data_IF_407464730930
#
_entry.id   IF_407464730930
#
_cell.length_a   1.000
_cell.length_b   1.000
_cell.length_c   1.000
_cell.angle_alpha   90.00
_cell.angle_beta   90.00
_cell.angle_gamma   90.00
#
_symmetry.space_group_name_H-M   'P 1'
#
loop_
_entity.id
_entity.type
_entity.pdbx_description
1 polymer ?
#
# COMPACT_ATOMS: atom_id res chain seq x y z
N UNK A 1 -16.47 -22.61 51.84
CA UNK A 1 -16.23 -21.38 51.72
C UNK A 1 -15.43 -21.06 50.66
N UNK A 2 -16.38 -20.49 49.38
CA UNK A 2 -16.85 -18.99 49.58
C UNK A 2 -15.38 -17.98 48.37
N UNK A 3 -15.91 -18.07 47.52
CA UNK A 3 -15.81 -16.73 46.55
C UNK A 3 -15.70 -15.56 47.51
N UNK A 4 -14.25 -14.62 46.97
CA UNK A 4 -14.74 -13.40 47.07
C UNK A 4 -13.04 -12.73 46.26
N UNK A 5 -13.51 -11.59 45.71
CA UNK A 5 -14.50 -10.83 45.18
C UNK A 5 -13.51 -9.61 44.18
N UNK A 6 -13.88 -9.55 42.57
CA UNK A 6 -13.25 -8.46 42.06
C UNK A 6 -13.83 -7.12 42.63
N UNK A 7 -13.10 -6.25 43.06
CA UNK A 7 -13.04 -4.79 43.38
C UNK A 7 -12.56 -4.14 42.93
N UNK A 8 -13.97 -3.58 42.03
CA UNK A 8 -14.48 -3.25 41.09
C UNK A 8 -14.42 -1.58 41.58
N UNK A 9 -13.10 -0.92 41.46
CA UNK A 9 -13.56 0.63 42.02
C UNK A 9 -13.38 1.71 41.24
N UNK A 10 -14.83 2.35 41.13
CA UNK A 10 -15.47 3.06 40.44
C UNK A 10 -14.71 4.36 39.88
N UNK A 11 -15.49 4.26 38.82
CA UNK A 11 -15.40 5.53 38.29
C UNK A 11 -15.70 6.73 38.83
N UNK A 12 -15.29 7.66 38.79
CA UNK A 12 -14.97 9.20 39.32
C UNK A 12 -14.89 10.03 37.87
N UNK A 13 -16.09 10.71 37.75
CA UNK A 13 -15.98 11.91 36.73
C UNK A 13 -15.76 12.75 37.42
N UNK A 14 -14.63 13.88 36.99
CA UNK A 14 -14.33 15.00 36.78
C UNK A 14 -13.37 15.58 35.62
N UNK A 15 -13.74 16.77 35.91
CA UNK A 15 -13.76 17.64 34.70
C UNK A 15 -12.39 17.63 33.68
N UNK A 16 -12.17 17.68 32.37
CA UNK A 16 -11.12 18.16 31.78
C UNK A 16 -10.41 19.62 32.42
N UNK A 17 -8.97 19.36 32.64
CA UNK A 17 -7.56 20.21 32.48
C UNK A 17 -6.74 19.41 31.72
N UNK A 18 -6.06 20.51 31.16
CA UNK A 18 -5.20 20.01 30.41
C UNK A 18 -4.01 19.47 30.80
N UNK A 19 -3.35 18.68 30.15
CA UNK A 19 -1.95 18.93 30.19
C UNK A 19 -1.19 17.57 31.28
N UNK A 20 -1.19 16.16 31.34
CA UNK A 20 -1.00 14.98 32.00
C UNK A 20 -0.21 14.10 31.03
N UNK A 21 0.93 14.07 30.53
CA UNK A 21 1.90 13.33 30.14
C UNK A 21 1.69 11.92 30.83
N UNK A 22 0.63 10.79 30.72
CA UNK A 22 0.95 9.55 31.43
C UNK A 22 2.17 8.94 30.74
N UNK A 23 3.57 9.08 31.50
CA UNK A 23 4.34 8.19 31.36
C UNK A 23 4.08 6.96 32.08
N UNK A 24 3.58 5.96 31.01
CA UNK A 24 3.25 4.92 31.13
C UNK A 24 4.68 4.33 31.46
N UNK A 25 5.31 3.21 32.07
CA UNK A 25 6.56 2.13 31.82
C UNK A 25 7.09 1.87 30.75
N UNK A 26 7.91 2.66 30.12
CA UNK A 26 8.49 2.04 28.77
C UNK A 26 9.14 0.68 29.38
N UNK A 27 8.51 -0.74 28.84
CA UNK A 27 9.13 -1.97 28.71
C UNK A 27 9.59 -1.37 27.07
N UNK A 28 10.87 -2.32 26.95
CA UNK A 28 11.78 -2.00 25.98
C UNK A 28 10.54 -2.59 24.49
N UNK A 29 10.12 -1.74 24.00
CA UNK A 29 9.39 -2.04 22.76
C UNK A 29 10.41 -2.39 21.74
N UNK A 30 10.89 -3.60 21.90
CA UNK A 30 12.06 -4.07 20.63
C UNK A 30 10.31 -3.72 19.54
N UNK A 31 11.06 -2.51 18.42
CA UNK A 31 9.91 -2.81 17.30
C UNK A 31 9.86 -4.35 16.72
N UNK A 32 8.82 -4.91 16.51
CA UNK A 32 8.37 -6.00 15.89
C UNK A 32 9.26 -5.39 14.45
N UNK A 33 10.08 -6.27 13.91
CA UNK A 33 10.75 -5.88 12.54
C UNK A 33 9.75 -7.11 11.83
N UNK A 34 8.69 -7.33 11.94
CA UNK A 34 7.66 -8.23 11.39
C UNK A 34 6.78 -7.22 10.25
N UNK A 35 7.05 -6.88 8.97
CA UNK A 35 6.28 -6.20 8.19
C UNK A 35 5.65 -7.38 6.99
N UNK A 36 3.84 -7.71 7.41
CA UNK A 36 3.08 -8.10 7.06
C UNK A 36 1.98 -7.48 5.63
N UNK A 37 2.76 -7.92 4.42
CA UNK A 37 1.39 -7.60 3.47
C UNK A 37 0.75 -7.99 3.01
N UNK A 38 -0.53 -7.00 3.71
CA UNK A 38 -1.84 -7.68 2.79
C UNK A 38 -2.20 -7.80 1.41
N UNK A 39 -1.57 -8.73 0.43
CA UNK A 39 -1.64 -8.51 -0.63
C UNK A 39 -1.70 -9.92 -1.04
N UNK A 40 -2.38 -9.94 -2.30
CA UNK A 40 -2.26 -11.32 -2.88
C UNK A 40 -1.71 -11.55 -4.21
N UNK A 41 -1.28 -10.57 -4.48
CA UNK A 41 -0.17 -10.27 -5.63
C UNK A 41 1.00 -10.36 -5.26
N UNK A 42 2.16 -11.52 -5.64
CA UNK A 42 3.09 -12.02 -5.37
C UNK A 42 4.06 -10.75 -6.27
N UNK A 43 3.48 -10.36 -7.34
CA UNK A 43 4.96 -9.39 -7.65
C UNK A 43 4.75 -7.92 -6.78
N UNK A 44 3.15 -7.65 -5.73
CA UNK A 44 3.82 -5.70 -5.74
C UNK A 44 4.46 -6.76 -4.15
N UNK A 45 4.56 -8.11 -3.62
CA UNK A 45 5.14 -8.61 -2.40
C UNK A 45 6.69 -8.74 -2.58
N UNK A 46 6.85 -9.30 -4.31
CA UNK A 46 8.65 -8.79 -4.41
C UNK A 46 9.08 -7.53 -4.30
N UNK A 47 8.50 -6.53 -4.61
CA UNK A 47 8.49 -4.99 -5.26
C UNK A 47 8.52 -4.56 -3.54
N UNK A 48 8.01 -5.09 -3.08
CA UNK A 48 8.11 -4.34 -1.17
C UNK A 48 9.08 -5.40 -0.58
N UNK A 49 9.34 -6.45 -0.70
CA UNK A 49 10.58 -7.33 -0.08
C UNK A 49 11.92 -6.40 -0.49
N UNK A 50 12.24 -6.17 -1.83
CA UNK A 50 13.23 -5.24 -2.31
C UNK A 50 13.97 -3.94 -1.71
N UNK A 51 12.18 -3.15 -1.34
CA UNK A 51 12.44 -1.68 -0.10
C UNK A 51 12.70 -2.26 0.99
N UNK A 52 12.27 -3.24 2.18
CA UNK A 52 12.60 -2.62 3.36
C UNK A 52 13.17 -4.45 4.04
N UNK A 53 13.43 -5.60 3.32
CA UNK A 53 14.29 -6.20 3.73
C UNK A 53 15.58 -5.43 3.82
N UNK A 54 16.14 -4.81 2.93
CA UNK A 54 17.79 -4.12 3.43
C UNK A 54 17.59 -3.03 4.53
N UNK A 55 16.59 -2.76 4.79
CA UNK A 55 16.52 -1.54 5.67
C UNK A 55 15.89 -2.38 7.41
N UNK A 56 15.88 -3.67 7.01
CA UNK A 56 16.18 -4.80 7.71
C UNK A 56 14.93 -5.21 8.67
N UNK A 57 13.60 -5.27 8.21
CA UNK A 57 12.37 -5.85 8.06
C UNK A 57 12.63 -7.39 7.74
N UNK A 58 12.06 -7.86 8.51
CA UNK A 58 11.57 -9.21 7.64
C UNK A 58 9.92 -9.37 7.02
N UNK A 59 9.81 -9.26 5.78
CA UNK A 59 8.32 -9.02 5.12
C UNK A 59 7.96 -10.45 4.79
N UNK A 60 6.66 -10.41 5.46
CA UNK A 60 5.72 -11.74 4.72
C UNK A 60 4.71 -11.13 4.11
N UNK A 61 4.01 -12.65 3.48
CA UNK A 61 2.17 -11.44 3.00
C UNK A 61 1.49 -12.29 4.22
N UNK A 62 0.42 -11.89 3.91
CA UNK A 62 -1.24 -12.51 4.68
C UNK A 62 -1.05 -14.22 4.04
N UNK A 63 -0.83 -14.27 2.51
CA UNK A 63 -0.59 -15.85 1.96
C UNK A 63 0.11 -16.64 2.29
N UNK A 64 1.55 -16.40 3.14
CA UNK A 64 3.05 -16.67 3.17
C UNK A 64 2.12 -17.52 4.63
N UNK A 65 1.58 -16.63 5.50
CA UNK A 65 0.85 -16.98 6.43
C UNK A 65 -0.20 -17.55 6.59
N UNK A 66 -0.73 -18.10 5.28
CA UNK A 66 -1.82 -18.73 5.43
C UNK A 66 -3.30 -17.85 6.02
N UNK A 67 -3.33 -17.50 5.90
CA UNK A 67 -4.39 -16.19 6.35
C UNK A 67 -4.89 -16.01 4.81
N UNK A 68 -6.83 -16.63 5.05
CA UNK A 68 -7.10 -16.30 3.87
C UNK A 68 -8.81 -15.05 4.03
N UNK A 69 -8.10 -14.42 4.27
CA UNK A 69 -9.40 -12.88 4.11
C UNK A 69 -9.98 -12.53 3.21
N UNK A 70 -10.93 -12.37 2.93
CA UNK A 70 -11.37 -11.67 1.56
C UNK A 70 -11.64 -10.12 2.12
N UNK A 71 -11.51 -9.42 1.82
CA UNK A 71 -11.60 -7.77 2.30
C UNK A 71 -12.42 -6.94 0.95
N UNK A 72 -13.52 -6.78 1.71
CA UNK A 72 -14.29 -6.16 0.47
C UNK A 72 -13.85 -4.71 0.34
N UNK A 73 -13.02 -3.99 -0.42
CA UNK A 73 -12.72 -2.66 -0.71
C UNK A 73 -14.09 -1.78 -1.35
N UNK A 74 -14.37 -0.58 -0.70
CA UNK A 74 -15.83 -0.30 -1.02
C UNK A 74 -15.46 0.85 -0.99
N UNK A 75 -14.81 1.91 -0.61
CA UNK A 75 -14.19 2.79 -0.79
C UNK A 75 -14.19 3.61 -2.07
N UNK A 76 -14.27 4.93 -2.16
CA UNK A 76 -13.82 5.93 -3.26
C UNK A 76 -12.48 6.62 -3.48
N UNK A 77 -11.63 6.06 -2.61
CA UNK A 77 -10.55 6.51 -2.34
C UNK A 77 -9.42 5.09 -2.39
N UNK A 78 -8.01 5.81 -2.77
CA UNK A 78 -6.79 4.22 -2.67
C UNK A 78 -6.53 4.66 -0.99
N UNK A 79 -6.58 5.90 -0.56
CA UNK A 79 -6.38 6.06 1.10
C UNK A 79 -6.93 4.87 1.40
N UNK A 80 -8.65 5.30 1.47
CA UNK A 80 -9.68 4.46 2.35
C UNK A 80 -9.17 3.00 2.41
N UNK A 81 -9.37 2.43 0.83
CA UNK A 81 -8.80 0.61 0.40
C UNK A 81 -7.71 0.36 0.97
N UNK A 82 -6.68 1.11 1.00
CA UNK A 82 -5.21 0.75 1.49
C UNK A 82 -5.58 0.70 3.07
N UNK A 83 -6.04 1.51 3.74
CA UNK A 83 -6.26 1.65 5.38
C UNK A 83 -7.31 0.22 5.73
N UNK A 84 -8.83 0.23 5.06
CA UNK A 84 -9.77 -0.74 5.22
C UNK A 84 -8.69 -2.16 5.11
N UNK A 85 -8.21 -2.31 3.82
CA UNK A 85 -7.28 -3.71 3.83
C UNK A 85 -6.45 -3.88 5.61
N UNK A 86 -5.68 -2.83 5.19
CA UNK A 86 -4.55 -2.62 6.69
C UNK A 86 -5.41 -3.07 7.66
N UNK A 87 -6.16 -2.93 7.87
CA UNK A 87 -6.94 -2.48 9.25
C UNK A 87 -7.33 -4.07 9.34
N UNK A 88 -8.32 -4.74 8.25
CA UNK A 88 -8.88 -5.94 8.56
C UNK A 88 -7.34 -7.49 8.50
N UNK A 89 -6.33 -7.23 8.85
CA UNK A 89 -5.60 -8.45 9.68
C UNK A 89 -5.04 -8.23 10.83
N UNK A 90 -5.22 -6.35 11.41
CA UNK A 90 -4.79 -6.23 12.56
C UNK A 90 -4.59 -7.47 13.84
N UNK A 91 -5.63 -7.68 13.73
CA UNK A 91 -6.45 -8.65 14.99
C UNK A 91 -5.64 -10.23 14.76
N UNK A 92 -5.25 -10.62 13.23
CA UNK A 92 -4.48 -12.04 13.00
C UNK A 92 -3.43 -11.84 12.69
N UNK A 93 -2.49 -10.78 12.73
CA UNK A 93 -1.28 -11.00 12.89
C UNK A 93 -0.16 -10.06 13.34
N UNK A 94 1.32 -10.27 13.85
CA UNK A 94 2.38 -9.72 14.32
C UNK A 94 2.75 -8.32 13.56
N UNK A 95 3.22 -7.69 14.39
CA UNK A 95 3.87 -6.19 13.65
C UNK A 95 3.02 -5.52 12.79
N UNK A 96 3.72 -4.57 11.72
CA UNK A 96 3.48 -4.02 11.29
C UNK A 96 3.02 -4.54 10.04
N UNK A 97 1.41 -4.00 9.38
CA UNK A 97 0.57 -4.66 8.68
C UNK A 97 0.94 -3.25 7.33
N UNK A 98 1.29 -3.79 6.21
CA UNK A 98 1.20 -2.83 4.81
C UNK A 98 0.19 -3.36 4.06
N UNK A 99 -0.87 -2.20 3.42
CA UNK A 99 -1.49 -2.44 2.42
C UNK A 99 -1.40 -1.40 1.09
N UNK A 100 -1.17 -1.86 0.01
CA UNK A 100 -1.58 -0.68 -0.94
C UNK A 100 -2.97 -0.51 -1.87
N UNK A 101 -3.24 0.25 -2.19
CA UNK A 101 -4.70 0.46 -3.01
C UNK A 101 -3.79 0.87 -4.30
N UNK A 102 -3.85 1.00 -5.39
CA UNK A 102 -3.42 1.23 -6.56
C UNK A 102 -4.24 1.45 -7.86
N UNK A 103 -3.78 2.43 -8.67
CA UNK A 103 -4.57 2.05 -9.81
C UNK A 103 -4.31 3.28 -11.21
N UNK A 104 -4.19 3.18 -12.14
CA UNK A 104 -4.05 4.10 -13.36
C UNK A 104 -5.37 4.48 -13.72
N UNK A 105 -4.62 6.52 -13.96
CA UNK A 105 -5.84 7.27 -14.20
C UNK A 105 -5.47 7.86 -15.81
N UNK A 106 -6.57 8.02 -16.22
CA UNK A 106 -5.82 8.39 -17.87
C UNK A 106 -7.09 9.88 -18.03
N UNK A 107 -5.87 10.72 -18.20
CA UNK A 107 -6.77 12.15 -18.41
C UNK A 107 -7.87 11.76 -19.81
N UNK A 108 -7.49 11.32 -20.89
CA UNK A 108 -8.63 11.51 -21.57
C UNK A 108 -10.01 9.91 -21.52
N UNK A 109 -9.84 9.41 -20.79
CA UNK A 109 -10.63 8.49 -20.03
C UNK A 109 -11.47 9.20 -18.65
N UNK A 110 -11.60 9.95 -18.65
CA UNK A 110 -12.04 10.58 -17.05
C UNK A 110 -11.76 10.49 -16.05
N UNK A 111 -9.72 10.42 -16.02
CA UNK A 111 -9.34 9.33 -14.99
C UNK A 111 -9.62 8.10 -14.90
N UNK A 112 -10.86 7.43 -15.32
CA UNK A 112 -10.84 5.78 -15.61
C UNK A 112 -9.86 4.87 -16.15
N UNK A 113 -9.42 3.99 -15.48
CA UNK A 113 -10.15 3.20 -14.51
C UNK A 113 -10.08 3.53 -13.05
N UNK A 114 -8.77 4.45 -13.06
CA UNK A 114 -8.44 4.74 -11.48
C UNK A 114 -8.92 3.84 -10.32
N UNK A 115 -9.09 3.74 -9.08
CA UNK A 115 -9.58 2.95 -8.11
C UNK A 115 -10.26 1.65 -8.21
N UNK A 116 -11.02 1.51 -9.81
CA UNK A 116 -11.52 0.47 -10.43
C UNK A 116 -10.33 -0.58 -11.19
N UNK A 117 -9.05 0.29 -11.21
CA UNK A 117 -8.03 -0.60 -11.93
C UNK A 117 -7.78 -2.41 -12.17
N UNK A 118 -8.17 -2.51 -11.31
CA UNK A 118 -7.97 -3.99 -10.59
C UNK A 118 -9.18 -4.94 -11.24
N UNK A 119 -10.43 -4.13 -11.59
CA UNK A 119 -11.45 -4.86 -11.59
C UNK A 119 -12.11 -3.99 -13.10
N UNK A 120 -11.18 -3.42 -14.12
CA UNK A 120 -11.45 -2.86 -15.02
C UNK A 120 -11.98 -3.71 -16.07
N UNK A 121 -13.17 -3.82 -16.39
CA UNK A 121 -13.90 -4.83 -17.87
C UNK A 121 -13.97 -6.15 -17.07
N UNK A 122 -14.06 -6.24 -15.52
CA UNK A 122 -14.22 -7.01 -14.69
C UNK A 122 -12.86 -8.21 -14.00
N UNK A 123 -13.48 -8.70 -13.27
CA UNK A 123 -11.79 -8.94 -12.09
C UNK A 123 -11.18 -10.00 -12.95
N UNK A 124 -11.83 -10.86 -13.66
CA UNK A 124 -11.56 -12.18 -14.21
C UNK A 124 -10.41 -11.56 -15.41
N UNK A 125 -11.18 -10.28 -15.60
CA UNK A 125 -10.24 -10.18 -17.07
C UNK A 125 -9.13 -9.88 -17.20
N UNK A 126 -8.61 -10.54 -18.44
CA UNK A 126 -6.57 -10.55 -18.82
C UNK A 126 -6.17 -8.99 -18.66
N UNK A 127 -4.82 -8.85 -18.18
CA UNK A 127 -4.54 -7.27 -18.51
C UNK A 127 -4.07 -7.49 -19.52
N UNK A 128 -3.61 -7.90 -20.63
CA UNK A 128 -3.69 -8.18 -21.95
C UNK A 128 -4.95 -7.70 -22.60
N UNK A 129 -6.04 -7.99 -22.66
CA UNK A 129 -7.65 -7.44 -23.03
C UNK A 129 -7.81 -6.30 -22.19
N UNK A 130 -7.57 -6.03 -21.47
CA UNK A 130 -7.72 -4.28 -20.74
C UNK A 130 -6.74 -3.20 -21.24
N UNK A 131 -5.53 -3.55 -21.45
CA UNK A 131 -4.21 -3.36 -22.20
C UNK A 131 -4.77 -2.75 -23.56
N UNK A 132 -5.32 -3.69 -24.44
CA UNK A 132 -5.67 -3.82 -25.65
C UNK A 132 -6.93 -2.73 -25.93
N UNK A 133 -8.12 -3.01 -24.78
CA UNK A 133 -9.43 -2.17 -24.84
C UNK A 133 -8.85 -0.47 -24.15
N UNK A 134 -7.96 -0.32 -23.83
CA UNK A 134 -7.73 1.27 -23.52
C UNK A 134 -6.82 1.52 -24.71
N UNK A 135 -5.88 0.91 -25.55
CA UNK A 135 -5.33 1.26 -26.62
C UNK A 135 -6.20 1.47 -27.62
N UNK A 136 -7.27 0.90 -27.83
CA UNK A 136 -8.53 0.64 -28.67
C UNK A 136 -9.00 2.50 -28.32
N UNK A 137 -9.40 2.36 -27.08
CA UNK A 137 -10.69 3.94 -27.06
C UNK A 137 -9.52 5.01 -26.89
N UNK A 138 -8.28 5.10 -27.05
CA UNK A 138 -7.43 5.84 -27.38
C UNK A 138 -6.77 5.80 -28.58
N UNK A 139 -7.15 5.39 -29.54
CA UNK A 139 -6.82 5.32 -31.16
C UNK A 139 -6.52 6.40 -31.99
N UNK A 140 -7.49 7.68 -31.70
CA UNK A 140 -7.73 8.86 -32.00
C UNK A 140 -7.46 9.87 -31.11
N UNK A 141 -6.76 9.19 -30.01
CA UNK A 141 -6.66 10.85 -28.82
C UNK A 141 -5.20 11.23 -28.93
N UNK A 142 -5.60 12.79 -29.21
CA UNK A 142 -4.12 12.86 -29.02
C UNK A 142 -3.76 13.03 -27.27
N UNK A 143 -4.41 13.10 -26.59
CA UNK A 143 -4.33 13.64 -24.92
C UNK A 143 -3.93 12.22 -24.02
N UNK A 144 -2.50 11.61 -24.31
CA UNK A 144 -2.33 10.25 -24.14
C UNK A 144 -1.92 10.44 -22.44
N UNK A 145 -2.05 11.69 -21.88
CA UNK A 145 -1.45 12.02 -20.43
C UNK A 145 -2.14 10.89 -19.30
N UNK A 146 -1.37 10.41 -18.63
CA UNK A 146 -1.63 9.41 -17.24
C UNK A 146 -0.82 9.49 -15.93
N UNK A 147 -1.26 8.75 -15.43
CA UNK A 147 -0.70 8.76 -14.18
C UNK A 147 -0.79 7.49 -13.31
N UNK A 148 0.02 6.32 -12.73
CA UNK A 148 -0.10 5.56 -11.72
C UNK A 148 -0.35 6.27 -10.52
N UNK A 149 -1.11 6.04 -9.47
CA UNK A 149 -1.39 6.16 -7.96
C UNK A 149 -0.89 5.12 -7.59
N UNK A 150 -0.22 5.24 -6.04
CA UNK A 150 -0.29 4.14 -5.11
C UNK A 150 -0.64 4.77 -3.64
N UNK A 151 -1.35 4.46 -2.77
CA UNK A 151 -1.93 4.45 -1.22
C UNK A 151 -0.89 3.73 -0.66
N UNK A 152 -0.44 3.78 0.17
CA UNK A 152 0.20 2.59 1.67
C UNK A 152 -0.73 3.15 2.41
N UNK A 153 -1.06 2.01 3.27
CA UNK A 153 -1.18 2.13 4.78
C UNK A 153 -1.02 1.44 5.30
N UNK A 154 0.33 1.87 6.71
CA UNK A 154 0.78 0.95 7.51
C UNK A 154 0.18 0.87 8.73
N UNK A 155 -0.75 0.04 10.08
CA UNK A 155 -1.25 -0.56 11.11
C UNK A 155 -0.56 -0.94 11.58
N UNK A 156 -0.29 -0.76 12.90
CA UNK A 156 0.04 -1.71 14.11
C UNK A 156 -0.77 -2.14 14.62
N UNK A 157 -0.24 -3.22 15.95
CA UNK A 157 -1.46 -4.42 16.18
C UNK A 157 -2.22 -3.26 17.26
N UNK A 158 -2.05 -2.10 17.70
CA UNK A 158 -2.83 -1.04 18.72
C UNK A 158 -3.77 -0.50 17.53
N UNK A 159 -4.14 -0.52 15.94
CA UNK A 159 -4.41 0.15 15.72
C UNK A 159 -4.15 1.55 15.12
N UNK A 160 -2.93 1.65 15.71
CA UNK A 160 -2.69 2.98 15.17
C UNK A 160 -2.26 2.87 13.63
N UNK A 161 -2.48 3.81 13.03
CA UNK A 161 -2.36 3.90 11.33
C UNK A 161 -1.59 5.55 11.00
N UNK A 162 -0.80 4.95 9.76
CA UNK A 162 0.02 5.93 8.92
C UNK A 162 0.02 5.41 7.64
N UNK A 163 -0.84 6.64 6.74
CA UNK A 163 -0.94 6.55 5.16
C UNK A 163 -0.69 7.60 4.31
N UNK A 164 0.60 7.18 3.63
CA UNK A 164 0.66 8.04 2.16
C UNK A 164 0.05 8.01 0.87
N UNK A 165 -0.15 8.65 -0.09
CA UNK A 165 -0.01 8.60 -1.47
C UNK A 165 0.93 9.29 -2.09
N UNK A 166 1.11 8.26 -3.11
CA UNK A 166 2.46 9.22 -4.51
C UNK A 166 1.55 8.55 -5.84
N UNK A 167 2.36 9.26 -6.98
CA UNK A 167 1.59 9.45 -7.98
C UNK A 167 2.92 9.10 -9.22
N UNK A 168 3.09 8.83 -10.07
CA UNK A 168 3.88 8.37 -11.47
C UNK A 168 3.05 9.02 -12.24
N UNK A 169 3.65 10.16 -13.07
CA UNK A 169 3.02 10.93 -14.19
C UNK A 169 3.78 10.42 -15.44
N UNK A 170 3.20 10.23 -16.65
CA UNK A 170 3.52 9.65 -17.64
C UNK A 170 2.38 9.77 -18.89
N UNK A 171 2.74 9.24 -19.69
CA UNK A 171 1.47 9.07 -21.16
C UNK A 171 1.58 7.44 -21.16
N UNK A 172 0.13 6.94 -22.23
CA UNK A 172 -0.33 5.31 -22.59
C UNK A 172 0.37 5.64 -24.18
N UNK A 173 0.75 4.62 -24.21
CA UNK A 173 1.85 4.23 -25.15
C UNK A 173 0.90 4.23 -26.56
N UNK A 174 1.39 3.74 -27.71
CA UNK A 174 0.51 4.26 -29.05
C UNK A 174 0.40 2.02 -29.06
N UNK A 175 1.01 1.61 -28.66
CA UNK A 175 1.01 -0.24 -28.59
C UNK A 175 1.60 -0.62 -27.10
N UNK A 176 1.69 -2.38 -27.33
CA UNK A 176 2.29 -3.12 -25.89
C UNK A 176 3.36 -2.86 -26.20
N UNK A 177 4.19 -2.58 -25.23
CA UNK A 177 5.77 -2.66 -25.35
C UNK A 177 6.72 -3.03 -24.01
N UNK A 178 7.21 -4.15 -24.62
CA UNK A 178 8.16 -4.89 -23.38
C UNK A 178 7.18 -6.62 -22.44
N UNK A 179 7.84 -6.96 -21.78
CA UNK A 179 7.28 -7.81 -21.21
C UNK A 179 7.50 -8.16 -19.68
N UNK A 180 8.39 -7.01 -18.98
CA UNK A 180 8.64 -7.30 -17.42
C UNK A 180 7.32 -6.36 -17.11
N UNK A 181 7.58 -6.70 -15.52
CA UNK A 181 6.52 -6.16 -14.71
C UNK A 181 4.72 -6.35 -14.65
N UNK A 182 3.94 -5.93 -14.99
CA UNK A 182 2.29 -6.69 -14.52
C UNK A 182 2.03 -5.75 -14.80
N UNK A 183 0.16 -5.78 -14.65
CA UNK A 183 -0.79 -4.58 -14.92
C UNK A 183 -0.42 -3.76 -16.33
N UNK A 184 -0.90 -2.49 -16.22
CA UNK A 184 -0.78 -1.61 -16.85
C UNK A 184 0.73 -1.18 -17.30
N UNK A 185 1.77 -1.79 -16.81
CA UNK A 185 3.06 -1.75 -17.21
C UNK A 185 3.77 -1.73 -18.64
N UNK A 186 3.14 -1.92 -19.75
CA UNK A 186 3.49 -2.41 -20.79
C UNK A 186 2.76 -1.48 -21.76
N UNK A 187 1.88 -0.58 -21.18
CA UNK A 187 1.37 0.21 -22.16
C UNK A 187 1.72 1.87 -21.53
N UNK A 188 2.06 2.03 -20.37
CA UNK A 188 2.51 3.39 -19.29
C UNK A 188 3.88 3.65 -19.65
N UNK A 189 4.07 4.60 -20.38
CA UNK A 189 5.43 5.45 -20.02
C UNK A 189 5.80 6.70 -19.36
N UNK A 190 6.64 6.87 -18.26
CA UNK A 190 6.87 7.55 -16.88
C UNK A 190 7.15 8.26 -17.97
N UNK A 191 6.90 9.91 -17.36
CA UNK A 191 7.51 11.05 -17.57
C UNK A 191 9.53 10.85 -17.34
N UNK A 192 10.06 11.52 -18.59
CA UNK A 192 10.99 11.44 -18.32
C UNK A 192 12.03 10.46 -19.20
N UNK A 193 11.37 9.33 -19.60
CA UNK A 193 11.44 7.80 -20.66
C UNK A 193 11.24 7.76 -22.04
N UNK A 194 11.71 6.92 -22.77
CA UNK A 194 10.77 6.81 -23.88
C UNK A 194 10.63 5.05 -23.95
N UNK A 195 11.18 4.12 -23.03
CA UNK A 195 10.48 3.36 -23.18
C UNK A 195 9.43 3.12 -22.07
N UNK A 196 8.75 2.12 -22.11
CA UNK A 196 7.39 1.71 -21.08
C UNK A 196 7.82 0.88 -19.56
N UNK A 197 6.85 1.27 -18.86
CA UNK A 197 7.19 0.78 -17.50
C UNK A 197 7.82 -1.18 -17.84
N UNK A 198 7.11 -1.66 -18.65
CA UNK A 198 7.66 -3.38 -18.89
C UNK A 198 8.83 -3.59 -20.13
N UNK A 199 9.12 -2.07 -19.92
CA UNK A 199 10.98 -2.52 -20.85
C UNK A 199 12.01 -2.10 -20.20
N UNK A 200 11.59 -1.07 -19.00
CA UNK A 200 12.60 -0.52 -18.20
C UNK A 200 12.69 -2.08 -16.65
N UNK A 201 14.28 -2.05 -16.61
CA UNK A 201 14.76 -3.10 -15.35
C UNK A 201 13.73 -2.54 -14.31
N UNK A 202 13.48 -3.86 -13.46
CA UNK A 202 12.90 -4.03 -12.46
C UNK A 202 13.29 -2.80 -11.36
N UNK A 203 14.39 -2.70 -11.22
CA UNK A 203 15.19 -1.63 -10.36
C UNK A 203 15.33 -0.37 -10.62
N UNK A 204 15.21 -0.28 -11.99
CA UNK A 204 14.79 1.23 -12.41
C UNK A 204 13.17 1.84 -12.37
N UNK A 205 12.87 0.64 -12.48
CA UNK A 205 11.05 0.71 -12.31
C UNK A 205 10.39 1.34 -11.11
N UNK A 206 11.65 0.66 -10.05
CA UNK A 206 11.72 0.57 -8.24
C UNK A 206 11.89 2.06 -7.91
N UNK A 207 12.68 2.82 -8.28
CA UNK A 207 12.91 4.08 -8.27
C UNK A 207 12.14 5.00 -8.30
N UNK A 208 11.38 5.33 -9.56
CA UNK A 208 10.84 6.20 -10.01
C UNK A 208 9.43 5.76 -10.16
N UNK A 209 8.88 4.70 -10.10
CA UNK A 209 7.51 3.65 -10.04
C UNK A 209 6.50 4.90 -8.24
N UNK A 210 5.05 4.90 -8.59
CA UNK A 210 4.35 5.62 -7.41
C UNK A 210 4.02 4.47 -6.44
N UNK A 211 4.50 2.92 -7.05
CA UNK A 211 4.83 2.13 -5.39
C UNK A 211 5.93 2.06 -5.05
N UNK A 212 6.98 2.29 -5.60
CA UNK A 212 8.11 2.78 -5.09
C UNK A 212 8.65 3.52 -4.23
N UNK A 213 7.82 5.21 -4.66
CA UNK A 213 7.60 6.27 -3.95
C UNK A 213 7.06 6.33 -2.63
N UNK A 214 5.90 5.52 -2.81
CA UNK A 214 5.32 5.23 -1.76
C UNK A 214 5.92 4.01 -0.53
N UNK A 215 6.42 3.12 -1.04
CA UNK A 215 7.48 2.47 -0.03
C UNK A 215 8.66 2.89 0.60
N UNK A 216 9.06 3.50 0.02
CA UNK A 216 9.94 4.27 0.35
C UNK A 216 9.92 5.35 1.30
N UNK A 217 8.94 6.06 1.54
CA UNK A 217 8.22 7.34 2.13
C UNK A 217 7.57 6.10 3.38
N UNK A 218 6.96 5.07 3.48
CA UNK A 218 6.61 4.04 4.31
C UNK A 218 7.90 3.82 5.19
N UNK A 219 8.73 3.03 4.49
CA UNK A 219 10.41 3.22 4.98
C UNK A 219 10.54 3.89 5.73
N UNK A 220 11.07 5.02 4.87
CA UNK A 220 11.32 6.23 6.08
C UNK A 220 10.55 6.32 7.36
N UNK A 221 9.28 6.31 7.40
CA UNK A 221 8.51 6.56 8.48
C UNK A 221 8.76 5.44 9.50
N UNK A 222 8.65 3.95 8.95
CA UNK A 222 9.21 2.98 10.17
C UNK A 222 10.74 3.24 10.64
N UNK A 223 11.61 3.41 9.80
CA UNK A 223 13.13 3.53 9.73
C UNK A 223 12.99 4.91 11.03
N UNK A 224 12.06 6.02 11.33
CA UNK A 224 12.47 6.93 12.25
C UNK A 224 11.64 6.54 13.59
N UNK A 225 11.03 5.97 13.56
CA UNK A 225 9.84 4.94 14.27
C UNK A 225 10.97 4.30 15.56
N UNK A 226 11.71 3.88 14.57
CA UNK A 226 12.62 2.38 14.69
C UNK A 226 14.11 3.22 16.00
N UNK A 227 14.40 4.32 15.62
CA UNK A 227 15.48 5.22 15.76
C UNK A 227 15.06 6.16 17.40
N UNK A 228 13.71 6.55 17.32
CA UNK A 228 13.13 7.30 18.32
C UNK A 228 13.35 6.12 19.89
N UNK A 229 12.89 4.76 19.63
CA UNK A 229 13.16 3.78 20.27
C UNK A 229 14.10 3.70 21.33
N UNK A 230 15.37 3.97 20.13
CA UNK A 230 16.86 3.88 20.40
C UNK A 230 17.19 5.02 21.51
N UNK A 231 17.05 5.89 21.05
CA UNK A 231 17.58 7.16 21.67
C UNK A 231 16.73 8.19 23.31
N UNK A 232 16.29 7.48 23.73
CA UNK A 232 15.43 7.56 25.42
C UNK A 232 16.11 6.04 26.31
#
# INVERSE_FOLDING_TARGET
MYFNSMDIRRVSLCPIRKSAIYLMKKENVYMNKQLVIATNNGHKVEEFKKIFEPIGFEVTSTKDLGIDLEVEETASTYQENALIKAMAYRDLVSGWILADDSGIEIEALDFQPGVFSARYLGEQTPYEIKNRMILEKLEEETNRRAQFVCSIALVNEEGSYWVTINTCKGSIAHQILGSHGFGYDPIFIPDGYEQSFAQLPPEVKNEVSHRGKASKAAATYLHYLSEESYHE
#
